data_IF_442547199650
#
_entry.id   IF_442547199650
#
_cell.length_a   1.000
_cell.length_b   1.000
_cell.length_c   1.000
_cell.angle_alpha   90.00
_cell.angle_beta   90.00
_cell.angle_gamma   90.00
#
_symmetry.space_group_name_H-M   'P 1'
#
loop_
_entity.id
_entity.type
_entity.pdbx_description
1 polymer ?
#
# COMPACT_ATOMS: atom_id res chain seq x y z
N UNK A 1 3.15 21.89 6.68
CA UNK A 1 4.43 21.30 7.18
C UNK A 1 4.02 20.92 8.42
N UNK A 2 3.62 19.58 8.05
CA UNK A 2 3.39 17.91 8.80
C UNK A 2 4.40 17.42 9.74
N UNK A 3 4.97 18.04 11.35
CA UNK A 3 6.21 17.58 11.97
C UNK A 3 5.50 16.26 11.63
N UNK A 4 6.36 15.03 10.87
CA UNK A 4 6.39 13.73 11.39
C UNK A 4 7.41 13.65 13.01
N UNK A 5 6.91 13.12 14.15
CA UNK A 5 7.61 12.81 15.09
C UNK A 5 8.71 12.01 14.55
N UNK A 6 9.90 12.26 14.86
CA UNK A 6 11.15 11.37 14.70
C UNK A 6 10.51 9.45 15.39
N UNK A 7 9.98 8.73 15.00
CA UNK A 7 9.87 7.38 15.56
C UNK A 7 11.05 7.03 15.72
N UNK A 8 11.23 6.36 16.35
CA UNK A 8 12.53 5.95 16.36
C UNK A 8 12.60 4.29 15.87
N UNK A 9 13.30 4.49 14.62
CA UNK A 9 13.64 3.31 13.95
C UNK A 9 14.06 2.15 14.50
N UNK A 10 12.72 0.95 14.62
CA UNK A 10 13.37 -0.09 15.73
C UNK A 10 13.44 -1.23 14.72
N UNK A 11 12.85 -1.47 13.59
CA UNK A 11 13.15 -2.31 12.19
C UNK A 11 14.38 -2.75 11.60
N UNK A 12 14.45 -3.76 11.22
CA UNK A 12 15.72 -3.97 10.37
C UNK A 12 15.52 -4.59 9.50
N UNK A 13 15.62 -5.09 7.80
CA UNK A 13 15.98 -5.62 6.95
C UNK A 13 17.01 -5.70 6.07
N UNK A 14 17.55 -7.00 6.55
CA UNK A 14 19.01 -7.65 5.99
C UNK A 14 19.23 -7.70 4.03
N UNK A 15 19.86 -7.29 4.09
CA UNK A 15 19.67 -7.60 2.35
C UNK A 15 20.94 -8.02 1.79
N UNK A 16 21.01 -8.88 0.84
CA UNK A 16 22.58 -10.06 0.12
C UNK A 16 22.56 -8.58 -1.39
N UNK A 17 23.49 -8.38 -1.69
CA UNK A 17 24.13 -8.03 -2.55
C UNK A 17 25.05 -8.12 -3.35
N UNK A 18 24.42 -8.20 -5.14
CA UNK A 18 26.37 -8.67 -5.48
C UNK A 18 27.55 -7.24 -5.42
N UNK A 19 28.63 -7.34 -5.87
CA UNK A 19 29.47 -6.05 -5.75
C UNK A 19 29.01 -4.76 -6.71
N UNK A 20 28.80 -5.54 -7.79
CA UNK A 20 27.88 -4.70 -9.07
C UNK A 20 26.74 -3.98 -8.54
N UNK A 21 25.52 -4.81 -7.54
CA UNK A 21 24.05 -4.26 -7.34
C UNK A 21 24.81 -2.99 -6.25
N UNK A 22 26.00 -3.60 -5.52
CA UNK A 22 26.17 -2.65 -4.16
C UNK A 22 26.82 -0.83 -4.72
N UNK A 23 27.65 -1.25 -5.52
CA UNK A 23 28.19 -0.01 -6.38
C UNK A 23 27.31 0.87 -6.80
N UNK A 24 25.97 0.44 -7.86
CA UNK A 24 25.52 0.99 -8.94
C UNK A 24 24.77 1.89 -7.42
N UNK A 25 24.06 0.90 -6.21
CA UNK A 25 23.37 1.82 -5.52
C UNK A 25 23.65 2.70 -4.59
N UNK A 26 25.27 2.93 -4.36
CA UNK A 26 26.04 3.45 -3.27
C UNK A 26 26.26 4.73 -4.53
N UNK A 27 27.03 4.23 -6.09
CA UNK A 27 26.82 5.77 -6.75
C UNK A 27 25.66 6.69 -7.08
N UNK A 28 24.02 5.94 -7.12
CA UNK A 28 23.49 7.22 -7.16
C UNK A 28 22.88 7.23 -5.52
N UNK A 29 22.99 7.03 -4.64
CA UNK A 29 22.56 7.49 -2.48
C UNK A 29 23.55 8.55 -2.76
N UNK A 30 25.15 8.85 -3.26
CA UNK A 30 26.06 9.54 -3.68
C UNK A 30 25.33 11.16 -4.07
N UNK A 31 24.91 10.76 -5.56
CA UNK A 31 24.16 11.98 -6.27
C UNK A 31 23.57 12.63 -5.68
N UNK A 32 22.47 12.41 -4.75
CA UNK A 32 21.63 12.37 -4.04
C UNK A 32 21.57 13.15 -2.78
N UNK A 33 23.50 12.81 -2.27
CA UNK A 33 23.38 13.00 -1.44
C UNK A 33 23.02 12.50 0.26
N UNK A 34 22.64 11.20 -0.11
CA UNK A 34 21.79 10.26 0.79
C UNK A 34 22.29 9.33 1.44
N UNK A 35 22.38 8.77 2.72
CA UNK A 35 23.27 7.41 3.16
C UNK A 35 22.92 6.53 1.52
N UNK A 36 23.61 5.28 1.76
CA UNK A 36 23.19 3.91 0.66
C UNK A 36 21.52 3.77 1.53
N UNK A 37 21.36 3.88 2.74
CA UNK A 37 20.44 2.71 3.31
C UNK A 37 19.05 4.03 3.40
N UNK A 38 19.25 5.06 3.39
CA UNK A 38 17.96 6.20 3.11
C UNK A 38 17.47 5.98 1.95
N UNK A 39 18.81 5.83 0.79
CA UNK A 39 18.22 6.02 -0.50
C UNK A 39 17.70 4.75 -0.52
N UNK A 40 17.90 3.48 -0.35
CA UNK A 40 17.24 2.29 -0.54
C UNK A 40 15.82 1.94 0.08
N UNK A 41 15.90 2.49 1.46
CA UNK A 41 14.55 2.54 1.93
C UNK A 41 13.00 3.41 1.65
N UNK A 42 14.12 4.68 1.08
CA UNK A 42 13.05 5.80 -0.10
C UNK A 42 12.79 5.20 -1.31
N UNK A 43 13.51 4.20 -2.05
CA UNK A 43 13.58 3.90 -3.19
C UNK A 43 12.22 2.74 -2.76
N UNK A 44 12.53 1.78 -1.71
CA UNK A 44 11.14 0.49 -1.77
C UNK A 44 10.16 1.47 -1.12
N UNK A 45 10.18 2.08 -0.50
CA UNK A 45 8.50 3.05 -0.14
C UNK A 45 8.09 3.46 -1.14
N UNK A 46 8.60 4.40 -2.16
CA UNK A 46 7.99 4.97 -3.52
C UNK A 46 7.66 3.69 -4.22
N UNK A 47 8.05 2.71 -4.38
CA UNK A 47 8.07 1.89 -4.98
C UNK A 47 6.80 0.62 -4.60
N UNK A 48 6.41 0.55 -3.06
CA UNK A 48 5.43 0.27 -2.29
C UNK A 48 3.84 0.98 -2.38
N UNK A 49 4.30 2.49 -2.60
CA UNK A 49 3.13 3.60 -2.76
C UNK A 49 3.11 2.99 -4.19
N UNK A 50 3.47 2.89 -5.06
CA UNK A 50 3.22 2.67 -6.39
C UNK A 50 2.21 1.47 -6.71
N UNK A 51 2.98 0.33 -5.88
CA UNK A 51 2.36 -1.33 -6.53
C UNK A 51 0.57 -0.95 -5.39
N UNK A 52 0.68 0.05 -4.41
CA UNK A 52 -0.45 0.41 -3.53
C UNK A 52 -1.62 0.92 -4.49
N UNK A 53 -0.95 2.28 -5.20
CA UNK A 53 -1.67 2.84 -5.95
C UNK A 53 -2.59 1.95 -7.22
N UNK A 54 -1.15 1.47 -7.76
CA UNK A 54 -1.98 0.53 -8.74
C UNK A 54 -3.03 -0.30 -8.83
N UNK A 55 -3.39 -0.55 -7.63
CA UNK A 55 -4.83 -1.15 -6.84
C UNK A 55 -5.87 -0.57 -6.20
N UNK A 56 -5.69 1.20 -6.46
CA UNK A 56 -6.36 1.81 -5.86
C UNK A 56 -7.33 2.33 -7.04
N UNK A 57 -7.02 2.54 -8.02
CA UNK A 57 -7.83 3.09 -9.09
C UNK A 57 -7.94 2.25 -10.19
N UNK A 58 -9.85 1.93 -10.10
CA UNK A 58 -9.90 1.31 -11.49
C UNK A 58 -10.47 2.32 -12.45
N UNK A 59 -9.91 2.33 -13.49
CA UNK A 59 -10.50 2.71 -14.75
C UNK A 59 -11.70 1.93 -15.40
N UNK A 60 -12.55 2.65 -15.59
CA UNK A 60 -13.79 2.40 -16.08
C UNK A 60 -13.91 3.21 -17.13
N UNK A 61 -14.77 2.09 -18.75
CA UNK A 61 -15.30 3.02 -19.23
C UNK A 61 -16.73 4.04 -18.97
N UNK A 62 -17.06 4.41 -19.75
CA UNK A 62 -18.40 5.40 -19.48
C UNK A 62 -19.26 4.26 -19.22
N UNK A 63 -19.94 3.13 -20.33
CA UNK A 63 -20.78 2.53 -19.66
C UNK A 63 -20.52 1.43 -18.50
N UNK A 64 -19.50 1.15 -18.39
CA UNK A 64 -19.19 0.66 -17.04
C UNK A 64 -19.71 1.27 -15.58
N UNK A 65 -19.07 2.86 -15.87
CA UNK A 65 -19.24 3.86 -14.94
C UNK A 65 -20.85 3.99 -14.69
N UNK A 66 -21.42 3.91 -15.76
CA UNK A 66 -23.11 4.06 -15.50
C UNK A 66 -23.61 3.04 -15.16
N UNK A 67 -23.44 1.75 -15.87
CA UNK A 67 -23.59 0.55 -14.84
C UNK A 67 -23.08 0.52 -13.46
N UNK A 68 -22.11 0.62 -12.68
CA UNK A 68 -21.64 0.89 -11.40
C UNK A 68 -22.65 1.75 -11.01
N UNK A 69 -23.29 3.31 -11.63
CA UNK A 69 -23.95 3.86 -10.32
C UNK A 69 -25.24 3.30 -10.46
N UNK A 70 -25.65 2.29 -11.57
CA UNK A 70 -27.05 2.08 -11.28
C UNK A 70 -27.22 0.61 -10.32
N UNK A 71 -25.70 -0.08 -10.43
CA UNK A 71 -25.63 -0.80 -9.29
C UNK A 71 -25.53 -0.38 -7.83
N UNK A 72 -25.39 0.85 -7.88
CA UNK A 72 -25.43 0.89 -6.53
C UNK A 72 -26.70 2.15 -5.88
N UNK A 73 -27.18 2.01 -7.03
CA UNK A 73 -28.72 2.74 -6.33
C UNK A 73 -29.72 1.46 -6.47
N UNK A 74 -29.65 0.52 -7.22
CA UNK A 74 -30.20 -1.33 -6.95
C UNK A 74 -30.38 -1.36 -5.46
N UNK A 75 -31.32 -1.57 -5.22
CA UNK A 75 -31.64 -2.23 -3.84
C UNK A 75 -30.64 -3.48 -3.76
N UNK A 76 -29.84 -3.89 -2.66
CA UNK A 76 -29.19 -5.10 -2.52
C UNK A 76 -29.96 -5.57 -1.96
N UNK A 77 -29.81 -7.41 -2.48
CA UNK A 77 -30.10 -8.53 -1.32
C UNK A 77 -29.49 -8.85 -0.03
N UNK A 78 -29.73 -8.44 0.96
CA UNK A 78 -28.88 -8.36 2.33
C UNK A 78 -29.07 -10.23 3.08
N UNK A 79 -29.88 -10.57 2.49
CA UNK A 79 -30.43 -11.48 3.65
C UNK A 79 -28.96 -12.90 3.58
N UNK A 80 -28.04 -13.07 2.62
CA UNK A 80 -27.09 -13.40 3.00
C UNK A 80 -25.61 -12.76 3.71
N UNK A 81 -25.67 -11.47 2.90
CA UNK A 81 -24.33 -10.73 4.03
C UNK A 81 -24.85 -10.98 5.28
N UNK A 82 -26.34 -10.48 5.77
CA UNK A 82 -27.02 -10.53 7.03
C UNK A 82 -26.45 -12.66 7.26
N UNK A 83 -26.77 -13.28 6.86
CA UNK A 83 -26.09 -14.13 7.30
C UNK A 83 -24.73 -14.98 7.72
N UNK A 84 -24.09 -14.23 6.91
CA UNK A 84 -22.83 -14.15 7.18
C UNK A 84 -22.08 -13.16 8.34
N UNK A 85 -22.21 -11.83 8.27
CA UNK A 85 -22.34 -11.14 9.57
C UNK A 85 -22.50 -11.65 11.12
N UNK A 86 -23.76 -12.31 10.95
CA UNK A 86 -23.95 -13.31 12.36
C UNK A 86 -23.23 -14.41 12.49
N UNK A 87 -22.12 -14.82 11.57
CA UNK A 87 -21.38 -16.47 11.85
C UNK A 87 -20.32 -15.77 12.63
N UNK A 88 -19.83 -16.46 13.47
CA UNK A 88 -18.51 -16.08 14.33
C UNK A 88 -17.54 -15.93 13.49
N UNK A 89 -16.49 -14.70 13.39
CA UNK A 89 -15.85 -14.38 12.24
C UNK A 89 -14.33 -15.29 12.58
N UNK A 90 -13.93 -16.09 11.27
CA UNK A 90 -12.80 -16.67 11.61
C UNK A 90 -11.14 -16.25 11.90
N UNK A 91 -11.28 -15.04 11.83
CA UNK A 91 -9.94 -14.12 11.57
C UNK A 91 -10.17 -12.91 13.14
N UNK A 92 -11.23 -13.08 13.97
CA UNK A 92 -11.04 -11.57 14.54
C UNK A 92 -12.25 -10.97 13.99
N UNK A 93 -13.07 -10.02 14.77
CA UNK A 93 -13.78 -8.58 14.15
C UNK A 93 -13.18 -7.71 14.40
N UNK A 94 -11.74 -7.20 14.21
CA UNK A 94 -11.44 -5.79 14.44
C UNK A 94 -10.65 -5.55 13.31
N UNK A 95 -10.98 -5.06 12.29
CA UNK A 95 -10.50 -4.73 11.05
C UNK A 95 -9.93 -3.48 11.64
N UNK A 96 -9.07 -2.72 12.21
CA UNK A 96 -8.11 -1.58 12.20
C UNK A 96 -7.82 -0.99 11.11
N UNK A 97 -8.31 -0.43 10.61
CA UNK A 97 -8.43 0.91 9.55
C UNK A 97 -7.78 2.08 10.28
N UNK A 98 -6.00 1.81 10.20
CA UNK A 98 -5.81 3.48 10.55
C UNK A 98 -5.69 4.15 9.46
N UNK A 99 -5.91 5.82 9.47
CA UNK A 99 -6.14 6.32 8.70
C UNK A 99 -4.39 7.07 8.19
#
# INVERSE_FOLDING_TARGET
MSAHATATKSSRINLRLTPAQEEKLRYVASTTQTSLSDFVLASALERADQVLEDRTEFVATDEDFERLLEALDAPLPTTKIQALAARPSPVGSTLTWTD
#
